data_IF_852548909607
#
_entry.id   IF_852548909607
#
_cell.length_a   1.000
_cell.length_b   1.000
_cell.length_c   1.000
_cell.angle_alpha   90.00
_cell.angle_beta   90.00
_cell.angle_gamma   90.00
#
_symmetry.space_group_name_H-M   'P 1'
#
loop_
_entity.id
_entity.type
_entity.pdbx_description
1 polymer ?
#
# COMPACT_ATOMS: atom_id res chain seq x y z
N UNK A 1 -32.40 -3.29 28.56
CA UNK A 1 -31.60 -2.47 28.70
C UNK A 1 -30.13 -2.43 27.94
N UNK A 2 -29.88 -3.78 27.40
CA UNK A 2 -29.02 -4.08 25.69
C UNK A 2 -28.56 -3.54 24.79
N UNK A 3 -30.18 -3.47 24.26
CA UNK A 3 -30.48 -3.23 22.85
C UNK A 3 -30.12 -1.42 22.90
N UNK A 4 -30.72 -0.68 24.07
CA UNK A 4 -30.60 0.96 24.17
C UNK A 4 -29.10 1.34 23.34
N UNK A 5 -27.99 0.63 24.14
CA UNK A 5 -26.25 0.95 24.17
C UNK A 5 -25.63 0.45 22.59
N UNK A 6 -26.65 -0.76 22.28
CA UNK A 6 -26.10 -0.92 20.62
C UNK A 6 -26.67 0.17 19.68
N UNK A 7 -27.86 0.53 20.23
CA UNK A 7 -28.56 1.53 18.68
C UNK A 7 -27.72 2.85 19.07
N UNK A 8 -27.10 3.48 20.21
CA UNK A 8 -26.67 4.13 20.77
C UNK A 8 -25.08 4.60 20.05
N UNK A 9 -24.52 2.92 19.86
CA UNK A 9 -23.30 2.97 19.12
C UNK A 9 -23.01 3.36 18.07
N UNK A 10 -24.31 2.42 17.38
CA UNK A 10 -24.57 2.61 15.68
C UNK A 10 -24.61 3.81 15.32
N UNK A 11 -25.64 4.79 16.14
CA UNK A 11 -26.13 5.79 15.86
C UNK A 11 -24.57 7.06 16.12
N UNK A 12 -23.78 6.75 16.59
CA UNK A 12 -22.27 7.67 17.12
C UNK A 12 -21.61 7.06 15.92
N UNK A 13 -21.29 5.42 15.06
CA UNK A 13 -20.36 5.41 14.42
C UNK A 13 -20.96 6.24 12.52
N UNK A 14 -22.48 5.94 12.63
CA UNK A 14 -23.04 6.68 11.39
C UNK A 14 -22.55 8.18 11.57
N UNK A 15 -22.77 9.03 12.57
CA UNK A 15 -22.70 10.45 12.51
C UNK A 15 -21.04 10.92 12.42
N UNK A 16 -20.22 9.89 12.86
CA UNK A 16 -18.69 9.89 12.98
C UNK A 16 -18.32 9.68 11.52
N UNK A 17 -18.72 9.07 10.71
CA UNK A 17 -18.72 8.39 9.10
C UNK A 17 -18.93 9.42 8.81
N UNK A 18 -20.29 9.81 8.97
CA UNK A 18 -20.99 11.67 7.86
C UNK A 18 -19.84 12.50 8.11
N UNK A 19 -19.51 12.79 9.36
CA UNK A 19 -17.96 13.99 9.78
C UNK A 19 -16.67 13.71 8.78
N UNK A 20 -16.31 12.49 8.93
CA UNK A 20 -14.92 12.10 7.96
C UNK A 20 -15.28 12.71 6.65
N UNK A 21 -16.13 11.93 6.32
CA UNK A 21 -16.77 12.23 4.90
C UNK A 21 -17.15 13.84 4.45
N UNK A 22 -17.57 14.64 5.32
CA UNK A 22 -17.36 16.18 5.04
C UNK A 22 -16.79 17.03 5.35
N UNK A 23 -15.24 16.38 5.74
CA UNK A 23 -13.92 16.95 6.29
C UNK A 23 -12.99 17.16 4.71
N UNK A 24 -13.49 15.38 4.04
CA UNK A 24 -12.78 15.28 3.10
C UNK A 24 -13.30 16.30 1.84
N UNK A 25 -14.65 16.23 1.47
CA UNK A 25 -15.48 16.94 0.68
C UNK A 25 -14.94 18.40 0.65
N UNK A 26 -14.61 18.78 2.37
CA UNK A 26 -14.44 20.38 2.40
C UNK A 26 -13.17 20.74 2.13
N UNK A 27 -11.93 19.88 1.67
CA UNK A 27 -10.73 19.52 1.98
C UNK A 27 -10.65 19.54 0.63
N UNK A 28 -11.25 18.88 -0.53
CA UNK A 28 -11.39 19.23 -1.71
C UNK A 28 -11.74 20.51 -2.57
N UNK A 29 -11.52 21.47 -1.93
CA UNK A 29 -12.36 22.61 -2.24
C UNK A 29 -12.69 23.24 -3.52
N UNK A 30 -11.97 23.35 -4.50
CA UNK A 30 -12.68 23.36 -6.17
C UNK A 30 -13.07 22.21 -7.03
N UNK A 31 -12.82 21.03 -6.22
CA UNK A 31 -12.81 19.80 -6.97
C UNK A 31 -14.00 19.03 -5.79
N UNK A 32 -14.76 19.33 -5.18
CA UNK A 32 -15.71 18.82 -4.76
C UNK A 32 -16.73 18.45 -5.27
N UNK A 33 -17.44 19.08 -6.24
CA UNK A 33 -18.01 18.84 -7.58
C UNK A 33 -17.55 17.74 -8.27
N UNK A 34 -16.57 16.95 -8.47
CA UNK A 34 -16.29 16.01 -8.74
C UNK A 34 -16.83 14.91 -7.90
N UNK A 35 -15.95 14.91 -6.35
CA UNK A 35 -16.21 14.30 -5.89
C UNK A 35 -17.72 14.01 -5.11
N UNK A 36 -18.79 14.81 -5.30
CA UNK A 36 -20.20 14.86 -4.99
C UNK A 36 -20.81 13.96 -6.54
N UNK A 37 -20.43 14.19 -7.36
CA UNK A 37 -20.74 13.33 -8.72
C UNK A 37 -20.82 12.10 -8.89
N UNK A 38 -19.56 11.20 -7.66
CA UNK A 38 -19.32 10.13 -7.75
C UNK A 38 -20.46 9.66 -6.50
N UNK A 39 -20.36 10.34 -5.56
CA UNK A 39 -21.66 9.96 -4.63
C UNK A 39 -23.02 9.87 -4.86
N UNK A 40 -22.94 11.01 -6.15
CA UNK A 40 -24.75 11.02 -7.10
C UNK A 40 -24.79 10.08 -8.07
N UNK A 41 -23.78 9.39 -7.99
CA UNK A 41 -24.12 8.72 -9.32
C UNK A 41 -24.07 6.97 -8.78
N UNK A 42 -23.64 6.80 -7.61
CA UNK A 42 -24.15 5.53 -6.74
C UNK A 42 -24.59 6.03 -5.66
N UNK A 43 -26.31 5.64 -5.71
CA UNK A 43 -27.31 5.59 -4.56
C UNK A 43 -27.88 5.10 -3.96
N UNK A 44 -28.08 5.08 -2.71
CA UNK A 44 -27.99 4.50 -1.71
C UNK A 44 -29.52 3.80 -1.34
N UNK A 45 -30.55 3.83 -2.66
CA UNK A 45 -31.59 3.34 -2.76
C UNK A 45 -31.71 2.33 -4.07
N UNK A 46 -30.27 2.11 -4.86
CA UNK A 46 -30.07 1.32 -6.22
C UNK A 46 -29.15 0.17 -5.78
N UNK A 47 -29.40 -0.77 -6.25
CA UNK A 47 -29.10 -1.95 -6.80
C UNK A 47 -27.00 -1.83 -6.60
N UNK A 48 -26.56 -0.63 -6.55
CA UNK A 48 -25.23 -0.25 -6.65
C UNK A 48 -24.98 0.01 -4.90
N UNK A 49 -25.73 -0.13 -4.03
CA UNK A 49 -25.69 0.47 -2.61
C UNK A 49 -23.84 -0.28 -2.07
N UNK A 50 -23.68 -0.94 -2.60
CA UNK A 50 -22.29 -1.41 -2.03
C UNK A 50 -21.05 -0.47 -2.99
N UNK A 51 -21.48 -0.20 -3.83
CA UNK A 51 -20.94 0.55 -4.46
C UNK A 51 -20.77 2.69 -3.92
N UNK A 52 -21.68 2.87 -2.94
CA UNK A 52 -22.21 3.99 -2.63
C UNK A 52 -21.01 4.12 -1.36
N UNK A 53 -21.34 2.82 -0.80
CA UNK A 53 -20.11 2.41 0.73
C UNK A 53 -19.12 2.87 0.18
N UNK A 54 -18.83 1.85 -1.03
CA UNK A 54 -17.21 1.72 -1.29
C UNK A 54 -16.42 3.26 -1.65
N UNK A 55 -17.65 3.89 -2.41
CA UNK A 55 -17.14 5.49 -2.73
C UNK A 55 -17.03 6.54 -1.35
N UNK A 56 -17.78 6.05 -0.46
CA UNK A 56 -18.01 7.00 0.68
C UNK A 56 -16.50 6.78 1.17
N UNK A 57 -16.11 5.01 1.72
CA UNK A 57 -14.87 4.78 2.15
C UNK A 57 -13.92 5.26 1.52
N UNK A 58 -13.63 5.36 0.11
CA UNK A 58 -12.45 5.80 -0.64
C UNK A 58 -12.35 7.35 -0.44
N UNK A 59 -13.56 8.22 -0.27
CA UNK A 59 -13.35 10.26 -0.30
C UNK A 59 -13.11 9.96 0.96
N UNK A 60 -13.88 9.62 2.34
CA UNK A 60 -13.39 10.12 3.44
C UNK A 60 -11.80 9.51 3.97
N UNK A 61 -11.49 8.61 3.47
CA UNK A 61 -10.05 8.24 3.64
C UNK A 61 -8.96 8.88 2.81
N UNK A 62 -9.34 9.85 1.76
CA UNK A 62 -8.34 10.13 0.96
C UNK A 62 -7.66 11.60 1.52
N UNK A 63 -7.99 11.98 2.55
CA UNK A 63 -7.43 13.12 3.05
C UNK A 63 -5.91 13.43 2.96
N UNK A 64 -5.22 11.74 3.32
CA UNK A 64 -3.11 11.82 3.02
C UNK A 64 -3.08 11.59 1.84
N UNK A 65 -4.16 11.27 1.00
CA UNK A 65 -3.44 10.49 -0.15
C UNK A 65 -3.21 12.07 -1.45
N UNK A 66 -1.74 12.07 -2.02
CA UNK A 66 -1.09 12.89 -2.68
C UNK A 66 -0.02 12.05 -3.67
N UNK A 67 0.45 12.10 -4.76
CA UNK A 67 1.33 12.28 -5.56
C UNK A 67 2.43 12.67 -5.13
N UNK A 68 3.81 12.75 -5.36
CA UNK A 68 4.82 13.39 -5.35
C UNK A 68 5.30 13.16 -6.98
N UNK A 69 5.04 14.16 -8.41
CA UNK A 69 5.67 14.21 -9.06
C UNK A 69 6.64 14.80 -8.86
N UNK A 70 7.75 14.25 -9.35
CA UNK A 70 9.06 14.68 -9.43
C UNK A 70 9.54 15.31 -10.97
N UNK A 71 9.98 16.31 -11.10
CA UNK A 71 10.75 16.80 -11.95
C UNK A 71 12.00 16.62 -12.24
N UNK A 72 12.54 15.97 -13.04
CA UNK A 72 13.56 14.99 -12.88
C UNK A 72 14.28 16.15 -13.97
N UNK A 73 15.55 16.08 -14.02
CA UNK A 73 16.62 16.81 -14.75
C UNK A 73 17.14 16.03 -16.13
N UNK A 74 17.07 16.56 -17.37
CA UNK A 74 17.12 15.92 -18.64
C UNK A 74 18.30 15.06 -18.62
N UNK A 75 19.05 14.83 -17.74
CA UNK A 75 19.91 13.44 -17.78
C UNK A 75 19.86 12.84 -17.48
N UNK A 76 18.91 12.46 -16.55
CA UNK A 76 18.31 11.79 -15.18
C UNK A 76 17.21 10.92 -16.51
N UNK A 77 16.55 11.54 -16.99
CA UNK A 77 15.53 11.19 -17.80
C UNK A 77 16.04 9.87 -19.06
N UNK A 78 16.95 10.69 -19.64
CA UNK A 78 17.85 10.23 -20.59
C UNK A 78 18.85 8.70 -20.02
N UNK A 79 19.22 8.98 -18.76
CA UNK A 79 20.22 7.74 -17.89
C UNK A 79 18.94 6.40 -17.89
N UNK A 80 17.97 6.96 -17.52
CA UNK A 80 17.20 6.05 -17.21
C UNK A 80 16.44 5.44 -18.59
N UNK A 81 15.79 6.23 -19.47
CA UNK A 81 15.61 5.32 -20.85
C UNK A 81 16.57 5.11 -21.40
N UNK A 82 17.91 5.01 -21.20
CA UNK A 82 19.23 4.25 -21.62
C UNK A 82 19.05 2.69 -21.02
N UNK A 83 18.97 2.82 -19.55
CA UNK A 83 19.16 1.78 -19.01
C UNK A 83 17.61 0.47 -19.28
N UNK A 84 16.77 1.46 -19.93
CA UNK A 84 15.41 0.73 -19.84
C UNK A 84 15.52 -0.29 -21.44
N UNK A 85 15.96 0.85 -22.09
CA UNK A 85 16.53 0.45 -23.95
C UNK A 85 17.82 -0.54 -24.18
N UNK A 86 18.13 -1.09 -22.86
CA UNK A 86 19.52 -2.63 -23.17
C UNK A 86 18.39 -3.64 -23.74
N UNK A 87 18.80 -3.82 -24.60
CA UNK A 87 18.41 -5.00 -25.37
C UNK A 87 19.17 -6.56 -24.86
N UNK A 88 18.65 -7.38 -24.03
CA UNK A 88 19.22 -8.40 -23.45
C UNK A 88 19.19 -8.39 -21.95
N UNK A 89 19.47 -9.60 -22.20
CA UNK A 89 19.86 -9.63 -19.88
C UNK A 89 21.38 -9.01 -19.90
N UNK A 90 21.29 -8.27 -19.48
CA UNK A 90 22.89 -7.45 -18.76
C UNK A 90 23.65 -8.22 -17.64
N UNK A 91 24.60 -9.02 -18.08
CA UNK A 91 25.21 -9.90 -16.76
C UNK A 91 25.25 -8.77 -15.27
N UNK A 92 24.39 -9.24 -14.30
CA UNK A 92 24.05 -8.76 -13.08
C UNK A 92 25.16 -8.08 -12.41
N UNK A 93 26.68 -8.48 -12.23
CA UNK A 93 27.15 -7.54 -11.74
C UNK A 93 28.36 -6.23 -12.62
N UNK A 94 28.21 -6.38 -13.83
CA UNK A 94 28.11 -5.53 -15.11
C UNK A 94 27.11 -4.40 -15.15
N UNK A 95 26.11 -4.37 -14.76
CA UNK A 95 24.91 -3.72 -14.72
C UNK A 95 24.80 -2.66 -13.04
N UNK A 96 24.91 -3.54 -12.25
CA UNK A 96 25.07 -3.14 -10.79
C UNK A 96 26.14 -2.43 -10.69
N UNK A 97 27.08 -2.39 -11.08
CA UNK A 97 28.34 -1.52 -11.38
C UNK A 97 28.25 -0.40 -11.97
N UNK A 98 27.42 -0.44 -12.90
CA UNK A 98 27.22 0.79 -14.03
C UNK A 98 26.05 1.24 -13.75
N UNK A 99 24.94 1.01 -12.80
CA UNK A 99 24.02 1.50 -12.01
C UNK A 99 24.92 1.95 -10.99
N UNK A 100 25.71 2.26 -10.12
CA UNK A 100 26.27 2.32 -9.02
C UNK A 100 27.43 3.63 -9.90
N UNK A 101 27.41 3.28 -10.28
CA UNK A 101 28.58 4.82 -11.18
C UNK A 101 27.16 5.42 -11.74
N UNK A 102 25.89 5.59 -12.37
CA UNK A 102 25.22 6.42 -12.53
C UNK A 102 24.75 6.79 -11.03
N UNK A 103 24.41 6.30 -10.35
CA UNK A 103 23.92 6.84 -8.58
C UNK A 103 24.83 7.61 -8.08
N UNK A 104 26.33 7.56 -8.48
CA UNK A 104 27.04 8.52 -7.95
C UNK A 104 26.95 10.07 -8.85
N UNK A 105 27.21 9.88 -9.96
CA UNK A 105 26.73 10.85 -10.90
C UNK A 105 25.94 11.55 -10.72
N UNK A 106 24.36 10.75 -10.46
CA UNK A 106 23.21 11.54 -10.31
C UNK A 106 22.53 12.02 -9.15
N UNK A 107 23.43 11.45 -7.91
CA UNK A 107 23.00 12.00 -6.43
C UNK A 107 22.67 13.54 -5.63
N UNK A 108 23.73 14.04 -7.05
CA UNK A 108 23.66 15.60 -6.49
C UNK A 108 23.25 16.24 -7.31
N UNK A 109 22.53 15.90 -8.43
CA UNK A 109 21.42 16.71 -9.92
C UNK A 109 19.94 15.76 -9.62
N UNK A 110 19.73 14.94 -8.75
CA UNK A 110 18.56 14.56 -8.81
C UNK A 110 17.86 15.22 -7.55
N UNK A 111 18.58 15.90 -6.17
CA UNK A 111 17.99 16.47 -5.03
C UNK A 111 18.11 18.04 -5.79
N UNK A 112 18.01 18.60 -6.74
CA UNK A 112 18.00 19.74 -7.60
C UNK A 112 16.79 19.66 -8.03
N UNK A 113 16.51 19.06 -8.33
CA UNK A 113 14.98 18.28 -9.16
C UNK A 113 14.00 18.92 -8.50
N UNK A 114 12.49 19.73 -8.76
CA UNK A 114 11.50 19.66 -7.70
C UNK A 114 10.81 18.73 -7.49
N UNK A 115 10.18 18.78 -6.83
CA UNK A 115 8.83 17.80 -6.49
C UNK A 115 7.33 18.85 -6.06
N UNK A 116 6.10 18.19 -6.96
CA UNK A 116 4.67 18.89 -7.48
C UNK A 116 3.92 17.96 -6.52
N UNK A 117 3.79 18.31 -5.11
CA UNK A 117 2.58 17.56 -4.03
C UNK A 117 1.12 17.92 -4.81
N UNK A 118 0.52 16.86 -5.93
CA UNK A 118 -0.62 16.93 -5.86
C UNK A 118 -1.80 15.54 -4.78
N UNK A 119 -2.48 16.49 -4.44
CA UNK A 119 -3.51 15.50 -3.67
C UNK A 119 -4.89 15.13 -4.23
N UNK A 120 -4.90 14.18 -4.16
CA UNK A 120 -5.82 13.32 -4.30
C UNK A 120 -7.33 13.89 -4.40
N UNK A 121 -8.06 14.31 -3.36
CA UNK A 121 -9.31 14.61 -3.45
C UNK A 121 -9.28 16.62 -4.20
N UNK A 122 -7.93 16.59 -4.32
CA UNK A 122 -8.55 18.06 -5.22
C UNK A 122 -7.90 17.61 -6.85
N UNK A 123 -7.91 16.38 -7.30
CA UNK A 123 -7.27 16.13 -8.59
C UNK A 123 -8.35 15.01 -9.14
N UNK A 124 -8.27 14.13 -8.35
CA UNK A 124 -9.44 12.89 -8.73
C UNK A 124 -10.83 13.49 -9.92
N UNK A 125 -10.76 13.20 -11.03
CA UNK A 125 -11.93 13.42 -11.21
C UNK A 125 -13.36 12.51 -11.19
N UNK A 126 -14.44 12.68 -11.34
CA UNK A 126 -15.64 11.87 -11.49
C UNK A 126 -15.86 11.00 -11.51
N UNK A 127 -15.34 11.04 -13.48
CA UNK A 127 -15.07 9.59 -14.18
C UNK A 127 -13.72 8.68 -13.98
N UNK A 128 -12.98 9.25 -13.47
CA UNK A 128 -11.79 8.19 -12.68
C UNK A 128 -12.29 7.24 -11.93
N UNK A 129 -12.75 8.18 -10.64
CA UNK A 129 -13.00 7.36 -9.20
C UNK A 129 -14.20 6.38 -10.09
N UNK A 130 -15.36 7.09 -10.58
CA UNK A 130 -16.16 5.86 -11.07
C UNK A 130 -15.73 4.37 -11.61
N UNK A 131 -15.01 4.79 -13.06
CA UNK A 131 -14.31 3.79 -13.68
C UNK A 131 -13.26 2.70 -13.27
N UNK A 132 -12.35 3.31 -11.50
CA UNK A 132 -11.70 3.08 -10.52
C UNK A 132 -12.58 1.44 -9.52
N UNK A 133 -14.04 2.37 -8.92
CA UNK A 133 -15.02 1.60 -8.38
C UNK A 133 -15.12 -0.02 -9.18
N UNK A 134 -15.95 0.78 -10.46
CA UNK A 134 -16.39 -0.15 -11.44
C UNK A 134 -15.40 -1.44 -12.06
N UNK A 135 -14.60 -1.19 -11.95
CA UNK A 135 -13.58 -2.00 -12.07
C UNK A 135 -13.00 -3.06 -11.32
N UNK A 136 -12.96 -2.37 -9.35
CA UNK A 136 -12.77 -3.32 -8.38
C UNK A 136 -13.85 -3.63 -8.27
N UNK A 137 -15.12 -3.71 -8.73
CA UNK A 137 -16.72 -4.57 -7.81
C UNK A 137 -16.36 -5.55 -9.10
N UNK A 138 -15.82 -5.22 -10.25
CA UNK A 138 -16.01 -6.59 -11.49
C UNK A 138 -15.43 -7.67 -11.21
N UNK A 139 -13.73 -7.39 -10.05
CA UNK A 139 -13.07 -8.30 -9.65
C UNK A 139 -13.48 -9.20 -8.75
N UNK A 140 -14.93 -9.18 -8.38
CA UNK A 140 -16.10 -9.71 -7.48
C UNK A 140 -16.55 -11.14 -8.14
N UNK A 141 -16.23 -10.80 -9.35
CA UNK A 141 -16.92 -12.09 -10.10
C UNK A 141 -15.86 -13.44 -10.06
N UNK A 142 -14.95 -12.87 -9.63
CA UNK A 142 -13.68 -14.34 -9.71
C UNK A 142 -14.18 -15.53 -8.49
N UNK A 143 -14.05 -16.77 -8.52
CA UNK A 143 -14.16 -17.58 -7.83
C UNK A 143 -13.62 -17.26 -6.40
N UNK A 144 -12.45 -16.99 -6.13
CA UNK A 144 -12.13 -16.68 -5.05
C UNK A 144 -11.73 -15.32 -4.13
N UNK A 145 -12.95 -14.89 -4.87
CA UNK A 145 -13.66 -13.75 -3.96
C UNK A 145 -14.86 -14.06 -3.29
N UNK A 146 -14.85 -15.20 -3.41
CA UNK A 146 -16.70 -15.39 -2.79
C UNK A 146 -16.80 -15.28 -1.30
N UNK A 147 -15.55 -15.63 -0.50
CA UNK A 147 -15.62 -15.42 0.82
C UNK A 147 -14.65 -14.03 1.26
N UNK A 148 -14.95 -13.52 0.53
CA UNK A 148 -13.99 -11.98 0.51
C UNK A 148 -15.44 -10.64 1.47
N UNK A 149 -14.83 -10.61 2.56
CA UNK A 149 -15.21 -9.71 3.58
C UNK A 149 -15.70 -8.02 2.63
N UNK A 150 -16.77 -7.43 3.00
CA UNK A 150 -16.57 -6.16 1.95
C UNK A 150 -15.76 -5.27 2.66
N UNK A 151 -15.51 -5.30 4.19
CA UNK A 151 -14.67 -4.36 4.57
C UNK A 151 -13.08 -4.67 4.75
N UNK A 152 -12.87 -6.00 4.01
CA UNK A 152 -11.37 -6.46 3.95
C UNK A 152 -11.19 -6.15 1.99
N UNK A 153 -12.17 -5.89 1.25
CA UNK A 153 -12.75 -5.31 -0.13
C UNK A 153 -12.41 -3.78 0.39
N UNK A 154 -12.89 -3.19 0.76
CA UNK A 154 -12.51 -2.08 0.46
C UNK A 154 -11.12 -1.52 1.22
N UNK A 155 -10.30 -1.83 1.98
CA UNK A 155 -9.26 -1.93 2.84
C UNK A 155 -7.92 -2.21 1.63
N UNK A 156 -8.53 -3.34 1.50
CA UNK A 156 -7.17 -4.03 0.09
C UNK A 156 -7.29 -4.18 -0.80
N UNK A 157 -8.34 -4.63 -1.46
CA UNK A 157 -8.59 -4.66 -3.11
C UNK A 157 -9.20 -3.14 -3.61
N UNK A 158 -10.05 -2.29 -2.84
CA UNK A 158 -10.72 -0.90 -4.03
C UNK A 158 -9.80 0.34 -3.55
N UNK A 159 -8.36 0.12 -2.87
CA UNK A 159 -7.99 1.67 -3.14
C UNK A 159 -7.02 1.58 -3.85
N UNK A 160 -6.92 3.29 -4.69
CA UNK A 160 -6.59 3.46 -5.91
C UNK A 160 -5.19 4.03 -6.30
N UNK A 161 -4.45 2.95 -4.81
CA UNK A 161 -2.97 3.81 -4.75
C UNK A 161 -2.26 2.54 -3.26
N UNK A 162 -1.16 3.10 -3.37
CA UNK A 162 -0.24 1.74 -2.21
C UNK A 162 0.19 2.69 -1.69
N UNK A 163 1.26 4.14 -2.17
CA UNK A 163 1.86 5.04 -1.35
C UNK A 163 1.61 6.56 -1.81
N UNK A 164 3.08 7.11 -2.56
CA UNK A 164 2.91 8.50 -3.32
C UNK A 164 3.02 8.26 -4.67
N UNK A 165 3.15 7.32 -5.53
CA UNK A 165 2.93 7.12 -6.34
C UNK A 165 2.36 7.81 -7.84
N UNK A 166 2.61 8.84 -8.91
CA UNK A 166 2.18 8.99 -9.52
C UNK A 166 0.37 8.38 -10.19
N UNK A 167 -0.45 9.44 -9.82
CA UNK A 167 -2.36 8.85 -10.00
C UNK A 167 -2.01 8.45 -11.20
N UNK A 168 -2.98 7.20 -11.93
CA UNK A 168 -2.77 6.82 -12.96
C UNK A 168 -3.89 5.64 -12.80
N UNK A 169 -5.09 5.46 -14.12
CA UNK A 169 -5.94 4.67 -14.17
C UNK A 169 -5.35 3.18 -14.64
N UNK A 170 -4.57 2.46 -13.40
CA UNK A 170 -3.77 1.20 -13.86
C UNK A 170 -4.55 -0.02 -14.07
N UNK A 171 -5.64 -0.44 -13.43
CA UNK A 171 -6.49 -1.54 -13.09
C UNK A 171 -6.77 -2.45 -14.60
N UNK A 172 -6.80 -1.54 -15.65
CA UNK A 172 -7.33 -2.45 -16.62
C UNK A 172 -5.79 -2.84 -17.47
N UNK A 173 -4.70 -2.26 -17.27
CA UNK A 173 -3.76 -2.92 -18.12
C UNK A 173 -2.92 -3.86 -17.07
N UNK A 174 -3.20 -3.69 -15.47
CA UNK A 174 -2.68 -4.78 -14.73
C UNK A 174 -3.64 -5.79 -15.24
N UNK A 175 -5.19 -5.96 -14.94
CA UNK A 175 -5.85 -7.26 -15.59
C UNK A 175 -5.53 -7.80 -16.76
N UNK A 176 -5.56 -7.35 -17.80
CA UNK A 176 -4.76 -7.48 -19.28
C UNK A 176 -3.58 -8.56 -19.05
N UNK A 177 -2.53 -7.78 -18.59
CA UNK A 177 -1.39 -8.36 -18.41
C UNK A 177 -1.51 -9.87 -17.69
N UNK A 178 -2.12 -9.97 -16.81
CA UNK A 178 -2.97 -10.99 -15.82
C UNK A 178 -3.69 -12.36 -16.60
N UNK A 179 -4.32 -11.87 -17.86
CA UNK A 179 -5.18 -12.41 -18.22
C UNK A 179 -5.03 -14.04 -18.99
N UNK A 180 -3.60 -14.57 -19.43
CA UNK A 180 -3.60 -15.63 -19.63
C UNK A 180 -3.58 -16.79 -18.26
N UNK A 181 -2.87 -16.22 -17.20
CA UNK A 181 -2.66 -16.41 -15.84
C UNK A 181 -4.33 -16.73 -15.16
N UNK A 182 -5.16 -15.78 -15.92
CA UNK A 182 -6.94 -16.09 -15.48
C UNK A 182 -7.53 -17.19 -16.43
N UNK A 183 -7.02 -17.07 -17.46
CA UNK A 183 -7.89 -18.20 -18.35
C UNK A 183 -7.35 -19.70 -17.83
N UNK A 184 -5.95 -20.16 -17.34
CA UNK A 184 -5.69 -21.32 -17.29
C UNK A 184 -6.32 -21.55 -15.56
N UNK A 185 -6.86 -20.53 -14.47
CA UNK A 185 -6.88 -20.80 -13.23
C UNK A 185 -8.58 -20.75 -13.24
N UNK A 186 -9.05 -19.85 -13.75
CA UNK A 186 -10.66 -19.45 -13.48
C UNK A 186 -11.26 -20.91 -13.90
N UNK A 187 -11.17 -22.12 -14.21
CA UNK A 187 -11.18 -23.37 -14.56
C UNK A 187 -11.25 -24.31 -13.31
N UNK A 188 -10.39 -24.11 -12.17
CA UNK A 188 -9.71 -25.16 -11.28
C UNK A 188 -10.56 -24.43 -9.94
N UNK A 189 -11.33 -23.67 -9.38
CA UNK A 189 -11.89 -22.56 -8.25
C UNK A 189 -10.61 -22.56 -7.01
N UNK A 190 -9.31 -22.49 -7.65
CA UNK A 190 -8.51 -22.75 -6.37
C UNK A 190 -7.83 -21.40 -5.62
N UNK A 191 -7.74 -21.61 -4.75
CA UNK A 191 -7.49 -20.54 -3.37
C UNK A 191 -6.44 -19.72 -4.42
N UNK A 192 -6.84 -18.44 -3.68
CA UNK A 192 -5.62 -16.95 -3.96
C UNK A 192 -4.48 -17.11 -4.12
N UNK A 193 -3.53 -18.11 -2.81
CA UNK A 193 -2.28 -18.84 -2.43
C UNK A 193 -1.83 -19.40 -4.13
N UNK A 194 -2.94 -19.65 -4.69
CA UNK A 194 -2.40 -20.68 -5.88
C UNK A 194 -1.91 -19.63 -7.28
N UNK A 195 -2.80 -18.45 -7.12
CA UNK A 195 -2.56 -17.39 -8.05
C UNK A 195 -1.48 -16.26 -7.34
N UNK A 196 -1.76 -16.38 -6.65
CA UNK A 196 -0.22 -15.74 -5.77
C UNK A 196 1.21 -16.36 -6.57
N UNK A 197 1.06 -17.84 -5.94
CA UNK A 197 2.10 -19.02 -6.31
C UNK A 197 2.55 -18.76 -8.09
N UNK A 198 1.35 -18.85 -8.62
CA UNK A 198 1.54 -18.65 -10.33
C UNK A 198 2.43 -17.35 -10.82
N UNK A 199 1.71 -16.54 -10.35
CA UNK A 199 1.77 -14.90 -10.55
C UNK A 199 3.86 -14.59 -9.96
N UNK A 200 3.72 -15.12 -8.56
CA UNK A 200 5.41 -15.33 -8.28
C UNK A 200 6.48 -15.74 -9.14
N UNK A 201 5.52 -16.88 -10.11
CA UNK A 201 6.84 -17.83 -10.38
C UNK A 201 6.78 -16.74 -12.13
N UNK A 202 5.91 -16.03 -12.01
CA UNK A 202 6.11 -15.36 -14.07
C UNK A 202 6.64 -15.05 -13.71
N UNK A 203 6.90 -13.73 -12.81
CA UNK A 203 7.36 -12.58 -11.88
C UNK A 203 9.20 -12.99 -11.44
N UNK A 204 9.20 -14.06 -11.16
CA UNK A 204 10.61 -14.49 -10.39
C UNK A 204 11.40 -14.89 -11.71
N UNK A 205 11.03 -14.98 -13.12
CA UNK A 205 11.81 -15.36 -14.58
C UNK A 205 11.95 -14.04 -15.03
N UNK A 206 11.13 -12.85 -14.00
CA UNK A 206 12.52 -11.79 -14.65
C UNK A 206 13.28 -11.28 -14.41
N UNK A 207 13.92 -10.69 -14.90
CA UNK A 207 15.53 -10.02 -14.31
C UNK A 207 14.79 -9.07 -13.55
N UNK A 208 15.25 -9.01 -12.24
CA UNK A 208 14.74 -7.52 -11.68
C UNK A 208 16.65 -7.01 -11.03
N UNK A 209 16.61 -6.06 -10.99
CA UNK A 209 17.55 -5.20 -10.76
C UNK A 209 17.71 -4.09 -9.63
N UNK A 210 17.85 -5.31 -8.73
CA UNK A 210 18.05 -4.06 -7.23
C UNK A 210 18.60 -2.92 -7.03
N UNK A 211 17.26 -1.15 -7.29
CA UNK A 211 18.44 -0.43 -7.17
C UNK A 211 17.39 0.44 -6.37
N UNK A 212 18.38 1.80 -5.73
CA UNK A 212 17.78 2.38 -5.12
C UNK A 212 18.00 4.07 -5.84
N UNK A 213 17.96 4.56 -7.24
CA UNK A 213 18.62 5.21 -7.87
C UNK A 213 17.03 5.51 -8.58
N UNK A 214 15.94 4.64 -8.39
CA UNK A 214 14.54 4.78 -8.87
C UNK A 214 13.78 5.67 -8.09
N UNK A 215 13.19 6.52 -8.53
CA UNK A 215 12.37 7.25 -7.68
C UNK A 215 10.59 6.22 -7.94
N UNK A 216 9.81 6.67 -6.68
CA UNK A 216 8.83 5.78 -6.49
C UNK A 216 7.95 5.94 -7.96
N UNK A 217 7.82 4.82 -8.90
CA UNK A 217 7.68 4.38 -9.97
C UNK A 217 5.73 4.40 -10.36
N UNK A 218 5.42 5.03 -11.20
CA UNK A 218 3.88 4.91 -11.70
C UNK A 218 3.47 3.79 -11.75
N UNK A 219 2.51 2.91 -11.54
CA UNK A 219 2.01 1.72 -11.89
C UNK A 219 1.76 1.48 -13.40
N UNK A 220 2.04 2.46 -14.63
CA UNK A 220 2.34 2.05 -15.41
C UNK A 220 3.77 1.83 -16.06
N UNK A 221 4.73 2.59 -15.16
CA UNK A 221 6.06 2.10 -15.20
C UNK A 221 6.75 0.85 -15.17
N UNK A 222 6.03 0.45 -13.67
CA UNK A 222 6.18 -0.54 -13.02
C UNK A 222 5.71 -2.03 -13.96
N UNK A 223 4.49 -1.68 -14.52
CA UNK A 223 4.39 -3.01 -15.33
C UNK A 223 4.85 -3.17 -16.86
N UNK A 224 5.51 -1.86 -16.97
CA UNK A 224 5.82 -1.93 -18.57
C UNK A 224 7.36 -1.73 -18.94
N UNK A 225 7.94 -1.49 -17.88
CA UNK A 225 9.63 -1.64 -17.85
C UNK A 225 10.18 -3.15 -18.27
N UNK A 226 10.75 -3.08 -19.21
CA UNK A 226 11.50 -4.51 -19.78
C UNK A 226 12.26 -4.82 -18.86
N UNK A 227 13.25 -4.14 -17.68
CA UNK A 227 14.11 -4.60 -17.23
C UNK A 227 13.37 -4.12 -15.71
N UNK A 228 13.28 -4.81 -14.55
CA UNK A 228 12.28 -4.60 -13.75
C UNK A 228 13.92 -3.63 -12.91
N UNK A 229 13.72 -2.63 -12.02
CA UNK A 229 14.61 -1.48 -12.05
C UNK A 229 13.48 -1.28 -10.55
N UNK A 230 14.14 -1.36 -9.34
CA UNK A 230 13.65 -0.45 -8.19
C UNK A 230 14.23 -1.51 -6.97
N UNK A 231 13.59 -1.19 -5.88
CA UNK A 231 13.61 -1.81 -4.30
C UNK A 231 12.46 -2.92 -4.23
N UNK A 232 12.75 -3.27 -2.90
CA UNK A 232 12.02 -4.07 -2.14
C UNK A 232 10.23 -2.94 -2.75
N UNK A 233 10.12 -1.70 -2.49
CA UNK A 233 8.25 -1.04 -2.47
C UNK A 233 8.40 -1.40 -3.79
N UNK A 234 9.05 -1.12 -4.89
CA UNK A 234 8.76 -1.47 -6.03
C UNK A 234 8.41 -2.73 -6.49
N UNK A 235 8.70 -3.73 -5.85
CA UNK A 235 8.63 -4.76 -6.37
C UNK A 235 7.05 -5.30 -5.77
N UNK A 236 6.65 -4.84 -4.16
CA UNK A 236 5.58 -4.97 -3.39
C UNK A 236 4.26 -4.13 -4.22
N UNK A 237 4.93 -2.82 -4.61
CA UNK A 237 3.52 -2.02 -5.37
C UNK A 237 3.57 -2.91 -6.64
N UNK A 238 4.43 -3.30 -7.52
CA UNK A 238 4.32 -4.31 -8.84
C UNK A 238 2.90 -5.70 -8.07
N UNK A 239 3.50 -6.22 -7.30
CA UNK A 239 2.63 -7.48 -6.67
C UNK A 239 1.38 -6.67 -5.79
N UNK A 240 1.52 -6.05 -4.91
CA UNK A 240 -0.03 -5.25 -4.69
C UNK A 240 -1.44 -4.68 -6.21
N UNK A 241 -0.98 -4.16 -6.92
CA UNK A 241 -1.93 -3.77 -8.03
C UNK A 241 -1.93 -4.58 -9.12
N UNK A 242 -1.30 -5.94 -9.14
CA UNK A 242 -1.46 -6.82 -10.03
C UNK A 242 -2.54 -8.03 -8.93
N UNK A 243 -2.19 -8.31 -7.85
CA UNK A 243 -3.20 -8.70 -6.90
C UNK A 243 -4.73 -8.60 -6.79
N UNK A 244 -4.68 -7.08 -6.44
CA UNK A 244 -5.49 -6.19 -6.36
C UNK A 244 -6.92 -6.21 -8.11
N UNK A 245 -6.15 -5.95 -8.76
CA UNK A 245 -6.65 -6.20 -10.08
C UNK A 245 -7.49 -7.35 -10.07
N UNK A 246 -7.19 -8.04 -9.43
CA UNK A 246 -7.73 -9.58 -10.06
C UNK A 246 -8.61 -9.91 -8.76
N UNK A 247 -8.70 -8.65 -7.75
CA UNK A 247 -9.38 -8.80 -6.46
C UNK A 247 -8.82 -9.51 -5.20
N UNK A 248 -8.32 -9.62 -5.62
CA UNK A 248 -6.92 -10.83 -4.47
C UNK A 248 -6.63 -9.93 -3.49
N UNK A 249 -7.28 -9.82 -1.96
CA UNK A 249 -6.33 -8.73 -0.89
C UNK A 249 -5.15 -8.86 -0.73
N UNK A 250 -4.23 -8.19 -0.27
CA UNK A 250 -3.18 -7.78 -0.47
C UNK A 250 -2.77 -6.88 0.11
N UNK A 251 -2.10 -6.48 1.35
CA UNK A 251 -1.46 -5.77 2.02
C UNK A 251 0.50 -5.72 2.10
N UNK A 252 0.85 -4.53 2.11
CA UNK A 252 2.31 -4.04 2.76
C UNK A 252 2.47 -4.33 3.81
N UNK A 253 2.99 -4.80 4.76
CA UNK A 253 3.92 -4.97 6.12
C UNK A 253 5.28 -4.89 6.04
N UNK A 254 6.08 -4.06 6.69
CA UNK A 254 7.18 -3.34 6.56
C UNK A 254 7.55 -3.85 7.87
N UNK A 255 8.97 -4.17 8.49
CA UNK A 255 9.61 -3.48 9.18
C UNK A 255 10.72 -2.18 9.17
N UNK A 256 10.38 -0.88 10.06
CA UNK A 256 11.39 0.32 10.10
C UNK A 256 12.40 -0.42 10.12
N UNK A 257 12.75 -1.42 10.95
CA UNK A 257 14.64 -1.34 11.06
C UNK A 257 14.40 -3.05 11.62
N UNK A 258 15.20 -3.84 11.25
CA UNK A 258 15.76 -5.19 11.71
C UNK A 258 16.29 -5.37 13.33
N UNK A 259 15.80 -5.98 14.23
CA UNK A 259 16.12 -6.08 15.14
C UNK A 259 17.83 -6.23 15.40
N UNK A 260 18.96 -6.58 13.99
CA UNK A 260 20.20 -6.68 14.19
C UNK A 260 20.87 -6.22 13.23
N UNK A 261 20.61 -4.68 12.33
CA UNK A 261 20.93 -4.32 11.56
C UNK A 261 20.11 -3.23 10.98
N UNK A 262 20.70 -2.05 10.87
CA UNK A 262 19.95 -0.73 10.59
C UNK A 262 19.56 -0.87 9.35
N UNK A 263 18.54 -1.65 8.62
CA UNK A 263 18.31 -1.58 7.65
C UNK A 263 16.51 -1.92 7.75
N UNK A 264 15.69 -0.89 6.96
CA UNK A 264 14.30 -1.59 6.85
C UNK A 264 14.04 -2.54 5.73
N UNK A 265 12.86 -3.10 5.58
CA UNK A 265 12.40 -3.94 4.64
C UNK A 265 10.93 -4.11 4.64
N UNK A 266 9.91 -4.32 3.48
CA UNK A 266 8.78 -4.64 3.55
C UNK A 266 8.22 -6.02 2.20
N UNK A 267 7.40 -6.50 2.63
CA UNK A 267 6.64 -7.55 2.22
C UNK A 267 5.12 -7.58 1.90
N UNK A 268 4.96 -8.35 0.94
CA UNK A 268 3.35 -8.79 0.92
C UNK A 268 2.40 -9.11 1.94
N UNK A 269 1.30 -9.13 1.95
CA UNK A 269 0.81 -10.37 3.22
C UNK A 269 -0.89 -10.46 2.75
N UNK A 270 -1.00 -11.95 1.90
CA UNK A 270 -2.06 -11.95 1.60
C UNK A 270 -3.10 -12.04 2.30
N UNK A 271 -4.18 -11.76 2.27
CA UNK A 271 -5.55 -11.20 3.66
C UNK A 271 -6.92 -12.64 3.21
N UNK A 272 -6.45 -13.45 4.18
CA UNK A 272 -7.77 -14.59 3.77
C UNK A 272 -8.58 -14.79 4.92
N UNK A 273 -9.21 -15.10 4.40
CA UNK A 273 -10.33 -15.39 5.72
C UNK A 273 -9.95 -16.20 7.03
N UNK A 274 -9.88 -15.70 7.88
CA UNK A 274 -9.17 -16.20 9.33
C UNK A 274 -7.87 -16.47 8.94
N UNK A 275 -7.17 -16.16 7.89
CA UNK A 275 -5.44 -16.32 8.15
C UNK A 275 -4.72 -15.08 7.14
N UNK A 276 -3.83 -14.72 7.65
CA UNK A 276 -2.64 -13.92 6.70
C UNK A 276 -1.56 -14.84 6.23
N UNK A 277 -0.86 -14.52 5.13
CA UNK A 277 -0.06 -15.33 4.95
C UNK A 277 1.24 -14.53 4.10
N UNK A 278 2.24 -13.88 4.65
CA UNK A 278 3.43 -13.18 4.41
C UNK A 278 4.03 -13.86 3.33
N UNK A 279 4.43 -13.48 2.34
CA UNK A 279 5.38 -13.75 0.98
C UNK A 279 5.83 -12.09 0.43
N UNK A 280 7.41 -12.95 -0.28
CA UNK A 280 8.26 -11.96 -0.85
C UNK A 280 7.88 -12.11 -2.67
N UNK A 281 7.98 -11.48 -3.67
CA UNK A 281 7.82 -11.31 -4.80
C UNK A 281 8.73 -12.32 -5.74
N UNK A 282 9.78 -12.40 -4.99
CA UNK A 282 10.85 -13.03 -5.48
C UNK A 282 10.99 -14.11 -4.78
N UNK A 283 10.56 -15.08 -3.67
CA UNK A 283 10.26 -16.50 -3.45
C UNK A 283 10.49 -17.28 -4.24
N UNK A 284 11.20 -18.18 -4.83
CA UNK A 284 11.50 -19.26 -5.24
C UNK A 284 10.99 -20.51 -4.17
N UNK A 285 10.94 -20.30 -2.96
CA UNK A 285 10.31 -20.93 -1.90
C UNK A 285 8.99 -21.02 -1.84
N UNK A 286 8.44 -21.69 -1.08
CA UNK A 286 7.14 -21.86 -0.59
C UNK A 286 6.43 -20.54 0.35
N UNK A 287 5.34 -20.47 0.04
CA UNK A 287 5.09 -19.03 0.42
C UNK A 287 5.25 -18.67 2.09
N UNK A 288 6.22 -17.70 2.81
CA UNK A 288 6.45 -17.75 3.69
C UNK A 288 8.12 -17.97 4.52
N UNK A 289 8.15 -19.03 4.16
CA UNK A 289 9.56 -19.38 4.35
C UNK A 289 10.32 -18.43 4.49
N UNK A 290 10.72 -17.75 2.84
CA UNK A 290 11.91 -16.84 3.13
C UNK A 290 11.82 -16.03 4.37
N UNK A 291 10.60 -15.14 4.31
CA UNK A 291 10.85 -14.25 5.38
C UNK A 291 10.53 -15.01 7.23
N UNK A 292 10.66 -16.37 7.15
CA UNK A 292 10.89 -17.25 8.05
C UNK A 292 12.64 -16.79 8.34
N UNK A 293 13.28 -17.37 7.30
CA UNK A 293 15.04 -17.40 7.50
C UNK A 293 15.71 -15.86 7.48
N UNK A 294 14.78 -14.61 6.84
CA UNK A 294 15.37 -13.46 7.10
C UNK A 294 14.87 -12.88 8.39
N UNK A 295 13.85 -13.19 9.38
CA UNK A 295 13.72 -13.19 10.61
C UNK A 295 14.53 -14.13 11.57
N UNK A 296 14.65 -15.20 11.46
CA UNK A 296 16.03 -15.99 12.33
C UNK A 296 17.24 -15.34 12.11
N UNK A 297 17.79 -14.80 10.93
CA UNK A 297 18.86 -13.93 10.26
C UNK A 297 19.17 -12.70 10.92
N UNK A 298 18.28 -11.92 10.92
CA UNK A 298 17.73 -10.32 11.20
C UNK A 298 17.53 -10.00 12.20
N UNK A 299 16.43 -10.93 12.93
CA UNK A 299 15.64 -10.44 13.94
C UNK A 299 14.67 -9.27 13.42
N UNK A 300 13.15 -9.69 14.18
CA UNK A 300 12.15 -8.99 13.22
C UNK A 300 11.90 -8.08 15.30
N UNK A 301 11.97 -6.49 15.41
CA UNK A 301 11.91 -5.69 15.98
C UNK A 301 10.06 -5.35 16.15
N UNK A 302 9.51 -4.60 14.63
CA UNK A 302 8.48 -4.14 14.84
C UNK A 302 7.73 -4.37 13.36
N UNK A 303 6.63 -4.89 13.58
CA UNK A 303 5.90 -5.07 12.09
C UNK A 303 4.87 -4.02 11.85
N UNK A 304 4.62 -3.24 10.88
CA UNK A 304 3.34 -2.50 10.53
C UNK A 304 3.00 -2.46 9.31
N UNK A 305 1.48 -2.44 9.15
CA UNK A 305 0.97 -2.63 7.93
C UNK A 305 0.57 -0.95 7.63
N UNK A 306 0.63 -0.78 6.43
CA UNK A 306 0.44 -0.09 5.68
C UNK A 306 -1.40 -0.12 5.21
N UNK A 307 -2.25 0.76 5.90
CA UNK A 307 -3.73 1.05 5.95
C UNK A 307 -4.07 1.87 5.14
N UNK A 308 -5.07 1.63 4.08
CA UNK A 308 -5.88 3.00 3.18
C UNK A 308 -6.80 3.95 4.66
N UNK A 309 -7.14 3.32 4.92
CA UNK A 309 -8.19 4.06 6.21
C UNK A 309 -7.33 4.33 7.50
N UNK A 310 -7.59 5.32 7.86
CA UNK A 310 -7.19 5.90 9.04
C UNK A 310 -7.02 5.40 10.61
N UNK A 311 -5.95 4.64 11.39
CA UNK A 311 -6.19 3.71 12.29
C UNK A 311 -6.40 4.78 13.63
N UNK A 312 -7.24 4.20 14.41
CA UNK A 312 -7.48 4.95 15.72
C UNK A 312 -6.56 3.97 16.45
N UNK A 313 -6.23 5.33 17.76
CA UNK A 313 -5.21 4.97 18.63
C UNK A 313 -3.91 4.87 18.05
N UNK A 314 -3.46 5.43 17.07
CA UNK A 314 -1.82 5.38 16.75
C UNK A 314 -1.64 7.14 17.28
N UNK A 315 0.12 6.74 17.23
CA UNK A 315 0.58 7.98 18.12
C UNK A 315 -0.57 9.81 17.45
N UNK A 316 -0.41 9.47 16.31
CA UNK A 316 -0.53 10.38 15.31
C UNK A 316 -2.25 11.28 15.89
N UNK A 317 -3.12 9.82 15.85
CA UNK A 317 -4.21 10.64 16.74
C UNK A 317 -4.43 10.83 18.03
N UNK A 318 -3.42 10.84 18.77
CA UNK A 318 -3.52 11.18 20.39
C UNK A 318 -2.30 12.12 20.98
N UNK A 319 -1.24 12.53 19.78
CA UNK A 319 -0.35 13.56 20.56
C UNK A 319 -0.49 14.05 19.19
N UNK A 320 -0.01 15.98 20.25
CA UNK A 320 0.53 16.53 18.86
C UNK A 320 1.63 16.18 17.99
N UNK A 321 1.56 16.90 16.90
CA UNK A 321 2.37 16.27 15.34
C UNK A 321 3.91 16.38 15.81
N UNK A 322 4.29 17.92 16.84
CA UNK A 322 5.61 18.23 16.97
C UNK A 322 6.30 17.28 18.61
N UNK A 323 5.53 16.27 18.68
CA UNK A 323 6.11 15.74 19.96
C UNK A 323 6.24 14.26 19.22
N UNK A 324 5.75 13.98 18.23
CA UNK A 324 5.67 12.54 17.18
C UNK A 324 6.79 12.29 16.28
N UNK A 325 7.53 11.12 17.09
CA UNK A 325 8.73 10.60 15.52
C UNK A 325 8.22 10.78 14.34
N UNK A 326 8.98 11.16 13.22
CA UNK A 326 8.29 11.24 11.76
C UNK A 326 7.61 9.90 10.69
N UNK A 327 8.17 8.82 11.48
CA UNK A 327 7.28 7.51 11.38
C UNK A 327 6.14 7.26 11.78
N UNK A 328 5.61 7.48 12.67
CA UNK A 328 4.54 7.77 13.44
C UNK A 328 3.88 8.66 13.51
N UNK A 329 4.04 9.77 12.83
CA UNK A 329 3.51 11.02 11.77
C UNK A 329 1.98 10.09 11.24
N UNK A 330 2.05 9.56 10.82
CA UNK A 330 1.12 8.43 9.65
C UNK A 330 0.32 8.00 10.26
N UNK A 331 -1.01 8.22 9.80
CA UNK A 331 -2.49 7.57 10.92
C UNK A 331 -2.98 6.70 10.37
N UNK A 332 -2.40 6.27 9.32
CA UNK A 332 -2.66 5.11 8.08
C UNK A 332 -1.46 4.06 8.51
N UNK A 333 -0.92 3.99 9.83
CA UNK A 333 -0.25 2.93 10.19
C UNK A 333 -0.78 1.60 11.27
N UNK A 334 -1.02 0.53 10.98
CA UNK A 334 -1.36 -0.55 12.31
C UNK A 334 0.31 -1.06 12.80
N UNK A 335 -0.45 -1.34 13.66
CA UNK A 335 0.75 -2.10 14.38
C UNK A 335 -0.04 -3.80 14.20
N UNK A 336 0.78 -4.43 13.42
CA UNK A 336 0.94 -6.14 13.00
C UNK A 336 1.84 -6.99 13.47
N UNK A 337 2.46 -6.53 14.18
CA UNK A 337 3.96 -7.36 15.17
C UNK A 337 3.23 -8.80 15.48
N UNK A 338 1.90 -8.73 16.17
CA UNK A 338 1.63 -9.89 16.64
C UNK A 338 0.97 -11.10 15.92
N UNK A 339 1.11 -10.55 14.57
CA UNK A 339 0.65 -11.83 13.47
C UNK A 339 2.14 -12.49 13.14
N UNK A 340 3.95 -11.93 14.00
CA UNK A 340 5.06 -12.70 13.55
C UNK A 340 5.70 -13.02 14.47
N UNK A 341 5.07 -12.31 15.42
CA UNK A 341 6.10 -12.82 16.88
C UNK A 341 4.97 -12.99 17.80
N UNK A 342 5.13 -13.95 18.78
CA UNK A 342 4.50 -13.59 20.64
C UNK A 342 4.92 -12.12 21.22
N UNK A 343 4.82 -11.28 21.21
CA UNK A 343 4.97 -10.20 22.24
C UNK A 343 5.32 -10.80 23.69
N UNK A 344 6.60 -9.62 24.33
CA UNK A 344 7.07 -10.47 25.42
C UNK A 344 6.42 -8.57 26.18
N UNK A 345 5.82 -9.42 27.03
CA UNK A 345 5.37 -8.28 28.42
C UNK A 345 7.01 -7.57 29.14
N UNK A 346 6.83 -6.02 29.51
CA UNK A 346 7.96 -5.81 30.01
C UNK A 346 6.75 -4.48 30.90
N UNK A 347 7.09 -4.65 32.20
CA UNK A 347 7.03 -3.45 33.17
C UNK A 347 8.02 -2.45 33.02
N UNK A 348 7.60 -1.54 32.58
CA UNK A 348 8.45 -0.34 32.87
C UNK A 348 7.94 0.96 34.15
N UNK A 349 8.79 0.89 35.59
CA UNK A 349 8.61 1.69 36.57
C UNK A 349 8.96 3.27 36.08
N UNK A 350 7.87 3.96 35.77
CA UNK A 350 8.37 5.67 36.55
C UNK A 350 8.73 6.36 37.27
N UNK A 351 9.92 7.09 37.16
CA UNK A 351 10.71 7.40 38.49
C UNK A 351 10.22 8.48 39.17
N UNK A 352 8.83 9.32 38.27
CA UNK A 352 7.75 10.40 38.33
C UNK A 352 6.66 9.98 38.19
N UNK A 353 5.71 10.79 38.59
CA UNK A 353 4.14 10.89 38.35
C UNK A 353 3.75 11.56 36.89
N UNK A 354 3.38 10.92 35.58
CA UNK A 354 2.91 11.95 35.05
C UNK A 354 1.84 12.83 35.12
N UNK A 355 1.62 14.04 34.41
CA UNK A 355 0.79 14.91 34.62
C UNK A 355 -0.52 14.60 34.37
N UNK A 356 -1.27 14.98 35.04
CA UNK A 356 -2.85 14.28 35.19
C UNK A 356 -3.64 14.31 33.99
N UNK A 357 -2.97 15.33 33.08
CA UNK A 357 -3.91 15.69 31.69
C UNK A 357 -3.29 15.18 30.33
N UNK A 358 -1.52 14.98 30.60
CA UNK A 358 -0.95 15.09 29.38
C UNK A 358 -0.77 13.53 29.78
N UNK A 359 -0.76 12.98 28.22
CA UNK A 359 -0.59 11.44 27.90
C UNK A 359 1.17 11.24 28.21
N UNK A 360 1.87 10.38 28.21
CA UNK A 360 3.64 10.14 28.35
C UNK A 360 3.32 8.94 26.97
N UNK A 361 4.24 9.04 26.24
CA UNK A 361 4.39 8.32 25.17
C UNK A 361 6.07 7.47 25.65
N UNK A 362 6.09 6.21 25.83
CA UNK A 362 7.21 5.69 25.98
C UNK A 362 7.94 4.62 25.23
N UNK A 363 9.29 5.36 24.29
CA UNK A 363 9.76 4.99 23.40
C UNK A 363 10.97 3.36 23.86
N UNK A 364 10.45 2.38 23.51
CA UNK A 364 11.58 1.22 23.98
C UNK A 364 12.72 1.54 22.35
N UNK A 365 13.96 1.87 23.07
CA UNK A 365 14.77 2.05 21.57
C UNK A 365 15.52 0.88 21.83
N UNK A 366 16.28 -0.24 20.67
CA UNK A 366 17.28 -0.97 20.57
C UNK A 366 18.43 -0.11 20.23
N UNK A 367 19.69 -0.35 21.24
CA UNK A 367 20.33 0.40 20.56
C UNK A 367 21.28 -0.36 20.31
N UNK A 368 22.08 -0.25 19.10
CA UNK A 368 22.45 -0.36 17.97
C UNK A 368 24.18 -0.58 17.90
#
# INVERSE_FOLDING_TARGET
MISGLVAVLLACSSCFSDLKLERALVAAEENRSELEKVLKHYSLDSPDRQKYKAAVYLIRNMMDCYSLDYVYGDEYVRVIDSLSNINGTPVQEDFMRDVDSISRCLNGKILQSGSVIKCDLRHLTAGQLIRHIDMSFESLRYPWTEELDFSDFCEYVLPHRIGHERLEEWMTDYRNSMKVALDSFARTAMADSCICSYYLRKYAERDFFYTTIVPELSPSSLLYSTIGLGNCKELQALTVYSLRSLGIPVAIDFTPQWGKRSLGHCWCTLIGKGYQLPFLFYDKVPLGEHLADMRKRDGLAKVYRRMYSEQEGTLASLLPQEEIPPLFEDKHLKDVSELYFTPVAATVNLSFSPPEKEGVCLFVCVQQ
#
